data_IF_338901537822
#
_entry.id   IF_338901537822
#
_cell.length_a   1.000
_cell.length_b   1.000
_cell.length_c   1.000
_cell.angle_alpha   90.00
_cell.angle_beta   90.00
_cell.angle_gamma   90.00
#
_symmetry.space_group_name_H-M   'P 1'
#
loop_
_entity.id
_entity.type
_entity.pdbx_description
1 polymer ?
#
# COMPACT_ATOMS: atom_id res chain seq x y z
N UNK A 1 11.73 68.53 14.48
CA UNK A 1 11.81 67.34 15.39
C UNK A 1 11.40 66.75 14.21
N UNK A 2 12.34 65.12 13.93
CA UNK A 2 12.16 64.60 13.15
C UNK A 2 12.00 63.03 14.00
N UNK A 3 10.94 62.17 13.37
CA UNK A 3 10.82 61.27 13.70
C UNK A 3 10.80 60.03 12.66
N UNK A 4 11.88 59.66 12.53
CA UNK A 4 11.73 58.30 11.47
C UNK A 4 11.40 56.91 12.24
N UNK A 5 10.50 56.01 11.24
CA UNK A 5 9.63 55.48 11.12
C UNK A 5 10.74 54.50 10.30
N UNK A 6 11.42 53.51 10.99
CA UNK A 6 11.71 52.38 10.37
C UNK A 6 10.72 50.94 10.26
N UNK A 7 10.89 50.79 8.54
CA UNK A 7 9.96 49.76 8.08
C UNK A 7 10.44 47.91 8.39
N UNK A 8 10.78 47.71 9.34
CA UNK A 8 11.14 46.42 9.15
C UNK A 8 10.56 45.40 8.77
N UNK A 9 11.07 45.23 7.51
CA UNK A 9 10.64 43.82 6.28
C UNK A 9 10.85 42.58 7.54
N UNK A 10 10.01 41.80 7.66
CA UNK A 10 9.70 40.78 7.98
C UNK A 10 9.87 39.71 6.59
N UNK A 11 11.56 39.34 6.76
CA UNK A 11 11.77 37.98 5.86
C UNK A 11 10.98 36.90 6.46
N UNK A 12 9.69 36.06 5.85
CA UNK A 12 9.48 34.96 5.94
C UNK A 12 10.10 33.91 5.29
N UNK A 13 11.32 32.95 5.99
CA UNK A 13 11.74 32.04 5.28
C UNK A 13 10.57 30.91 4.74
N UNK A 14 11.18 30.98 3.47
CA UNK A 14 10.64 29.55 2.78
C UNK A 14 11.35 28.51 2.86
N UNK A 15 9.66 27.58 3.94
CA UNK A 15 10.16 26.77 4.10
C UNK A 15 9.77 25.48 2.93
N UNK A 16 11.57 24.95 2.89
CA UNK A 16 11.61 23.95 1.80
C UNK A 16 10.43 22.87 1.71
N UNK A 17 10.17 22.91 0.73
CA UNK A 17 8.42 21.72 0.70
C UNK A 17 8.39 20.69 1.94
N UNK A 18 7.29 20.43 2.41
CA UNK A 18 6.82 19.10 3.03
C UNK A 18 8.08 17.88 2.88
N UNK A 19 9.09 17.22 2.98
CA UNK A 19 9.88 16.29 2.96
C UNK A 19 8.55 15.11 3.47
N UNK A 20 8.92 14.05 2.27
CA UNK A 20 7.67 13.19 3.15
C UNK A 20 8.21 11.97 4.40
N UNK A 21 7.69 12.82 5.26
CA UNK A 21 7.70 11.75 6.65
C UNK A 21 8.19 10.43 6.50
N UNK A 22 9.32 9.98 6.57
CA UNK A 22 9.56 8.41 6.34
C UNK A 22 9.20 7.96 7.64
N UNK A 23 8.13 7.12 7.82
CA UNK A 23 8.04 6.07 8.59
C UNK A 23 8.50 5.19 9.45
N UNK A 24 9.78 5.03 10.12
CA UNK A 24 10.34 3.84 11.00
C UNK A 24 10.97 3.40 9.77
N UNK A 25 12.44 2.52 9.87
CA UNK A 25 13.09 1.24 9.01
C UNK A 25 12.06 0.13 9.74
N UNK A 26 11.74 -0.82 8.74
CA UNK A 26 10.77 -2.07 9.00
C UNK A 26 12.31 -2.90 9.44
N UNK A 27 12.25 -3.67 10.56
CA UNK A 27 12.96 -4.50 11.32
C UNK A 27 13.04 -5.64 10.19
N UNK A 28 14.22 -6.09 9.41
CA UNK A 28 14.57 -7.17 8.99
C UNK A 28 13.63 -8.55 8.73
N UNK A 29 13.32 -8.93 10.28
CA UNK A 29 12.54 -10.04 10.70
C UNK A 29 10.88 -9.51 9.80
N UNK A 30 9.90 -9.00 9.96
CA UNK A 30 8.92 -8.02 9.26
C UNK A 30 9.31 -8.33 8.36
N UNK A 31 9.95 -7.65 7.32
CA UNK A 31 10.72 -8.11 5.92
C UNK A 31 10.46 -9.54 5.23
N UNK A 32 11.19 -10.15 6.40
CA UNK A 32 10.96 -11.91 5.69
C UNK A 32 9.67 -12.34 6.11
N UNK A 33 8.80 -11.70 7.35
CA UNK A 33 7.25 -12.09 7.43
C UNK A 33 6.52 -11.72 6.30
N UNK A 34 6.92 -10.63 5.68
CA UNK A 34 5.85 -9.81 4.85
C UNK A 34 6.15 -11.42 2.85
N UNK A 35 7.41 -11.52 2.95
CA UNK A 35 7.88 -12.77 1.75
C UNK A 35 7.31 -13.56 2.33
N UNK A 36 6.74 -14.16 3.39
CA UNK A 36 6.40 -15.72 3.62
C UNK A 36 4.52 -15.39 3.90
N UNK A 37 4.26 -14.26 4.14
CA UNK A 37 2.66 -14.15 4.07
C UNK A 37 2.02 -14.32 3.00
N UNK A 38 0.51 -14.99 2.84
CA UNK A 38 0.00 -15.29 1.85
C UNK A 38 -0.66 -13.68 1.01
N UNK A 39 0.19 -13.15 0.06
CA UNK A 39 0.00 -12.69 -1.15
C UNK A 39 -0.66 -12.57 -2.71
N UNK A 40 -0.82 -11.75 -3.05
CA UNK A 40 -1.36 -12.30 -4.64
C UNK A 40 -0.45 -11.17 -5.17
N UNK A 41 0.37 -11.35 -6.51
CA UNK A 41 1.27 -10.80 -7.15
C UNK A 41 0.85 -10.69 -8.68
N UNK A 42 0.77 -8.92 -8.46
CA UNK A 42 0.75 -8.06 -10.02
C UNK A 42 2.21 -7.88 -10.48
N UNK A 43 2.57 -8.37 -12.03
CA UNK A 43 3.35 -8.07 -12.58
C UNK A 43 4.63 -9.17 -12.30
N UNK A 44 6.17 -8.86 -13.12
CA UNK A 44 6.79 -9.58 -12.75
C UNK A 44 8.11 -8.95 -12.37
N UNK A 45 8.37 -7.80 -12.52
CA UNK A 45 9.38 -7.11 -11.90
C UNK A 45 10.69 -7.29 -10.83
N UNK A 46 11.65 -6.72 -11.25
CA UNK A 46 12.65 -6.92 -10.13
C UNK A 46 12.03 -5.92 -8.84
N UNK A 47 11.45 -4.97 -9.00
CA UNK A 47 11.18 -4.13 -7.79
C UNK A 47 10.06 -4.49 -6.86
N UNK A 48 9.97 -5.08 -5.81
CA UNK A 48 8.94 -5.67 -4.94
C UNK A 48 8.23 -4.35 -4.08
N UNK A 49 7.39 -4.05 -4.34
CA UNK A 49 5.99 -3.51 -3.25
C UNK A 49 4.81 -4.12 -2.98
N UNK A 50 5.20 -4.20 -1.41
CA UNK A 50 3.77 -5.10 -0.83
C UNK A 50 3.16 -3.89 -0.36
N UNK A 51 2.05 -4.21 -0.81
CA UNK A 51 0.59 -3.51 -0.32
C UNK A 51 -0.60 -4.08 0.19
N UNK A 52 -0.80 -3.80 1.34
CA UNK A 52 -1.30 -3.92 2.39
C UNK A 52 -2.91 -3.35 2.38
N UNK A 53 -3.95 -3.84 1.86
CA UNK A 53 -5.02 -3.13 1.48
C UNK A 53 -6.96 -3.87 2.04
N UNK A 54 -7.44 -3.08 1.93
CA UNK A 54 -9.46 -3.46 2.39
C UNK A 54 -9.79 -3.41 1.16
N UNK A 55 -10.61 -4.48 0.60
CA UNK A 55 -11.78 -4.41 -0.47
C UNK A 55 -12.64 -2.87 -0.64
N UNK A 56 -12.88 -2.31 0.84
CA UNK A 56 -14.12 -1.35 1.20
C UNK A 56 -13.74 -0.11 1.15
N UNK A 57 -12.18 0.38 0.75
CA UNK A 57 -11.21 1.47 0.70
C UNK A 57 -11.14 2.31 -0.07
N UNK A 58 -11.64 3.48 -0.21
CA UNK A 58 -11.60 4.35 -1.35
C UNK A 58 -9.99 4.70 -1.81
N UNK A 59 -8.79 4.50 -0.80
CA UNK A 59 -7.97 5.09 -0.80
C UNK A 59 -6.94 3.80 -1.32
N UNK A 60 -7.34 2.88 -1.36
CA UNK A 60 -6.67 1.54 -1.66
C UNK A 60 -7.30 1.50 -3.06
N UNK A 61 -8.50 1.97 -3.81
CA UNK A 61 -8.59 2.12 -4.78
C UNK A 61 -7.92 3.41 -5.75
N UNK A 62 -7.90 3.64 -5.03
CA UNK A 62 -6.72 5.37 -6.18
C UNK A 62 -5.88 4.83 -6.14
N UNK A 63 -4.90 4.08 -4.74
CA UNK A 63 -3.75 3.72 -5.00
C UNK A 63 -3.43 2.51 -6.08
N UNK A 64 -4.24 1.26 -6.11
CA UNK A 64 -4.15 0.41 -6.80
C UNK A 64 -4.40 1.00 -8.69
N UNK A 65 -5.67 1.72 -8.85
CA UNK A 65 -5.63 2.31 -10.36
C UNK A 65 -4.36 3.29 -10.49
N UNK A 66 -3.83 3.99 -9.43
CA UNK A 66 -2.39 4.85 -10.15
C UNK A 66 -1.57 3.90 -10.35
N UNK A 67 -1.42 2.65 -9.67
CA UNK A 67 -0.34 1.41 -9.83
C UNK A 67 -0.18 1.17 -11.14
N UNK A 68 -1.52 0.64 -11.70
CA UNK A 68 -1.81 0.20 -13.14
C UNK A 68 -0.88 0.44 -14.42
N UNK A 69 -0.54 1.91 -14.56
CA UNK A 69 0.06 2.31 -15.42
C UNK A 69 1.42 2.54 -15.22
N UNK A 70 1.75 1.90 -14.14
CA UNK A 70 3.10 1.62 -13.41
C UNK A 70 4.05 0.53 -13.81
N UNK A 71 3.33 -0.44 -13.36
CA UNK A 71 3.65 -1.56 -12.74
C UNK A 71 4.55 -1.72 -14.53
N UNK A 72 4.23 -2.64 -14.97
CA UNK A 72 4.82 -2.72 -16.63
C UNK A 72 6.67 -1.70 -17.12
N UNK A 73 6.26 -0.16 -16.90
CA UNK A 73 7.37 -0.07 -17.61
C UNK A 73 8.35 0.82 -16.17
N UNK A 74 7.77 -0.06 -15.07
CA UNK A 74 8.95 0.45 -13.86
C UNK A 74 9.60 -0.82 -13.14
N UNK A 75 9.05 -1.77 -13.93
CA UNK A 75 9.43 -3.14 -13.83
C UNK A 75 9.10 -3.50 -12.25
N UNK A 76 7.77 -3.49 -11.71
CA UNK A 76 7.75 -3.57 -10.77
C UNK A 76 7.14 -4.86 -10.09
N UNK A 77 7.56 -5.72 -9.17
CA UNK A 77 6.12 -6.53 -8.61
C UNK A 77 5.57 -6.23 -7.55
N UNK A 78 4.21 -6.17 -7.91
CA UNK A 78 3.07 -5.84 -7.01
C UNK A 78 2.41 -6.65 -5.63
N UNK A 79 2.89 -7.15 -4.75
CA UNK A 79 2.42 -8.05 -3.78
C UNK A 79 1.47 -7.60 -2.74
N UNK A 80 -0.02 -8.01 -3.38
CA UNK A 80 -1.27 -7.49 -2.44
C UNK A 80 -1.32 -8.34 -1.44
N UNK A 81 -1.38 -7.78 0.02
CA UNK A 81 -1.94 -8.56 1.16
C UNK A 81 -3.02 -8.08 1.10
N UNK A 82 -4.39 -9.00 1.60
CA UNK A 82 -5.85 -8.45 1.74
C UNK A 82 -6.09 -8.61 3.30
N UNK A 83 -6.47 -7.64 3.92
CA UNK A 83 -7.17 -7.23 4.69
C UNK A 83 -8.55 -7.16 4.60
N UNK A 84 -9.35 -7.25 5.46
CA UNK A 84 -10.97 -6.91 5.59
C UNK A 84 -11.70 -6.59 7.21
N UNK A 85 -11.19 -5.32 7.39
CA UNK A 85 -11.67 -4.80 8.92
C UNK A 85 -12.39 -3.60 9.03
N UNK A 86 -12.24 -2.68 7.65
CA UNK A 86 -12.87 -1.76 7.93
C UNK A 86 -14.31 -1.45 7.76
N UNK A 87 -14.95 -2.71 7.12
CA UNK A 87 -16.29 -2.98 7.65
C UNK A 87 -16.53 -4.21 7.89
N UNK A 88 -17.34 -4.44 9.36
CA UNK A 88 -17.32 -5.61 9.66
C UNK A 88 -18.24 -6.20 8.83
N UNK A 89 -18.01 -7.75 7.94
CA UNK A 89 -19.00 -8.27 7.40
C UNK A 89 -18.36 -7.80 6.27
N UNK A 90 -18.58 -6.70 5.40
CA UNK A 90 -18.91 -6.37 3.79
C UNK A 90 -17.29 -6.51 3.33
N UNK A 91 -16.09 -6.16 4.27
CA UNK A 91 -14.96 -6.10 4.16
C UNK A 91 -14.19 -7.30 3.69
N UNK A 92 -14.62 -8.37 5.16
CA UNK A 92 -14.30 -9.76 5.40
C UNK A 92 -14.61 -10.49 4.17
N UNK A 93 -15.89 -10.46 3.32
CA UNK A 93 -16.72 -11.14 2.76
C UNK A 93 -16.10 -10.73 1.34
N UNK A 94 -15.56 -9.74 0.92
CA UNK A 94 -15.41 -9.26 -0.07
C UNK A 94 -14.00 -9.51 -0.20
N UNK A 95 -13.23 -9.17 0.55
CA UNK A 95 -11.62 -10.07 0.98
C UNK A 95 -11.74 -11.57 0.53
N UNK A 96 -12.80 -12.65 0.99
CA UNK A 96 -13.21 -13.94 1.26
C UNK A 96 -13.21 -14.06 -0.57
N UNK A 97 -14.03 -13.66 -1.33
CA UNK A 97 -14.34 -13.59 -2.66
C UNK A 97 -13.00 -13.57 -3.30
N UNK A 98 -12.53 -12.64 -3.23
CA UNK A 98 -11.01 -12.38 -4.03
C UNK A 98 -10.43 -13.40 -3.64
N UNK A 99 -10.16 -13.99 -2.50
CA UNK A 99 -8.96 -15.08 -1.74
C UNK A 99 -9.40 -16.70 -2.43
N UNK A 100 -10.83 -16.79 -2.22
CA UNK A 100 -11.39 -18.14 -3.25
C UNK A 100 -11.58 -17.88 -4.47
N UNK A 101 -11.34 -16.63 -5.60
CA UNK A 101 -11.58 -16.88 -6.55
C UNK A 101 -10.28 -17.96 -7.55
N UNK A 102 -11.04 -18.56 -8.14
CA UNK A 102 -9.82 -18.76 -9.50
C UNK A 102 -8.85 -18.13 -9.97
N UNK A 103 -8.93 -17.20 -10.13
CA UNK A 103 -8.22 -16.08 -10.56
C UNK A 103 -8.03 -14.69 -9.55
N UNK A 104 -7.35 -14.50 -8.61
CA UNK A 104 -7.22 -13.92 -7.15
C UNK A 104 -6.78 -12.65 -7.71
N UNK A 105 -6.02 -12.39 -8.61
CA UNK A 105 -5.61 -11.27 -9.29
C UNK A 105 -6.65 -10.37 -9.71
N UNK A 106 -7.36 -11.27 -10.94
CA UNK A 106 -8.55 -10.74 -11.53
C UNK A 106 -9.19 -10.51 -10.82
N UNK A 107 -9.65 -10.82 -9.72
CA UNK A 107 -10.51 -10.50 -8.72
C UNK A 107 -10.28 -9.13 -7.73
N UNK A 108 -9.41 -9.11 -7.59
CA UNK A 108 -8.43 -7.65 -7.03
C UNK A 108 -9.13 -6.04 -7.73
N UNK A 109 -8.54 -7.06 -8.86
CA UNK A 109 -8.75 -5.82 -10.40
C UNK A 109 -10.09 -5.38 -10.89
N UNK A 110 -11.31 -6.60 -10.57
CA UNK A 110 -12.49 -6.67 -10.82
C UNK A 110 -13.20 -5.91 -9.36
N UNK A 111 -12.75 -5.90 -8.32
CA UNK A 111 -13.10 -5.46 -7.31
C UNK A 111 -12.99 -3.81 -7.70
N UNK A 112 -11.38 -3.33 -8.13
CA UNK A 112 -11.14 -1.77 -7.92
C UNK A 112 -11.97 -1.42 -9.16
N UNK A 113 -12.08 -1.73 -10.53
CA UNK A 113 -12.39 -1.28 -11.95
C UNK A 113 -14.07 -1.33 -11.85
N UNK A 114 -14.93 -1.93 -10.26
CA UNK A 114 -16.17 -1.80 -9.89
C UNK A 114 -16.32 -0.94 -8.75
N UNK A 115 -15.61 -0.25 -8.57
CA UNK A 115 -15.50 0.35 -6.75
C UNK A 115 -16.55 1.58 -7.19
N UNK A 116 -17.60 1.80 -6.17
CA UNK A 116 -18.16 2.83 -6.12
C UNK A 116 -18.44 3.28 -4.60
N UNK A 117 -18.78 4.54 -4.66
CA UNK A 117 -18.90 5.01 -3.14
C UNK A 117 -20.35 4.83 -2.34
N UNK A 118 -21.31 3.99 -3.44
CA UNK A 118 -22.71 3.35 -2.44
C UNK A 118 -22.36 1.96 -1.89
N UNK A 119 -21.52 1.23 -2.30
CA UNK A 119 -21.48 -0.10 -2.17
C UNK A 119 -19.82 -0.35 -1.62
N UNK A 120 -18.74 0.25 -1.84
CA UNK A 120 -17.62 0.13 -1.58
C UNK A 120 -17.16 -1.21 -2.21
N UNK A 121 -16.24 -1.44 -3.20
CA UNK A 121 -15.41 -2.25 -3.96
C UNK A 121 -16.50 -2.45 -5.05
N UNK A 122 -16.55 -3.75 -5.36
CA UNK A 122 -17.05 -4.02 -6.97
C UNK A 122 -16.79 -5.57 -6.73
N UNK A 123 -16.83 -6.52 -6.01
CA UNK A 123 -16.71 -8.13 -5.98
C UNK A 123 -18.17 -8.41 -5.15
N UNK A 124 -19.00 -9.14 -5.43
CA UNK A 124 -19.52 -10.34 -4.21
C UNK A 124 -19.47 -10.30 -3.03
N UNK A 125 -19.91 -10.54 -2.14
CA UNK A 125 -19.81 -11.05 -1.15
C UNK A 125 -20.17 -12.66 -0.83
N UNK A 126 -19.11 -12.86 -0.11
CA UNK A 126 -19.22 -14.59 0.47
C UNK A 126 -18.55 -14.95 1.72
N UNK A 127 -18.89 -15.83 2.15
CA UNK A 127 -18.49 -16.46 3.43
C UNK A 127 -17.22 -17.00 3.24
N UNK A 128 -16.10 -16.84 4.35
CA UNK A 128 -14.80 -16.74 4.19
C UNK A 128 -15.17 -17.99 4.66
N UNK A 129 -13.95 -19.16 3.96
CA UNK A 129 -13.88 -20.42 4.60
C UNK A 129 -12.49 -20.32 5.40
N UNK A 130 -12.34 -21.47 5.65
CA UNK A 130 -11.06 -21.86 6.98
C UNK A 130 -10.00 -20.88 6.91
N UNK A 131 -9.75 -21.17 5.47
CA UNK A 131 -8.10 -20.94 5.08
C UNK A 131 -8.21 -19.35 4.54
N UNK A 132 -9.11 -18.64 4.14
CA UNK A 132 -9.09 -17.05 3.60
C UNK A 132 -9.47 -16.17 5.31
N UNK A 133 -10.42 -17.07 5.86
CA UNK A 133 -10.51 -16.22 7.69
C UNK A 133 -8.87 -16.39 8.17
N UNK A 134 -7.94 -17.32 7.89
CA UNK A 134 -6.72 -17.08 8.43
C UNK A 134 -5.83 -16.39 7.67
N UNK A 135 -5.79 -16.58 5.77
CA UNK A 135 -4.92 -15.40 5.81
C UNK A 135 -5.13 -14.21 6.19
N UNK A 136 -6.58 -13.34 6.34
CA UNK A 136 -7.04 -12.15 6.63
C UNK A 136 -6.17 -11.75 8.13
N UNK A 137 -6.52 -12.87 8.94
CA UNK A 137 -6.18 -12.98 10.33
C UNK A 137 -5.06 -12.69 10.01
N UNK A 138 -3.95 -13.14 9.98
CA UNK A 138 -2.01 -13.26 9.73
C UNK A 138 -1.81 -12.02 9.36
N UNK A 139 -2.30 -11.41 8.06
CA UNK A 139 -2.35 -10.53 6.75
C UNK A 139 -2.80 -9.58 7.98
N UNK A 140 -3.84 -9.22 8.71
CA UNK A 140 -4.13 -8.43 9.87
C UNK A 140 -2.71 -8.29 11.07
N UNK A 141 -2.69 -9.77 11.55
CA UNK A 141 -1.73 -9.71 12.11
C UNK A 141 -0.69 -8.94 11.64
N UNK A 142 0.33 -9.03 10.86
CA UNK A 142 1.22 -8.39 9.98
C UNK A 142 1.15 -7.11 10.39
N UNK A 143 0.28 -6.41 9.59
CA UNK A 143 0.07 -5.07 9.65
C UNK A 143 -0.10 -4.69 10.99
N UNK A 144 -0.56 -5.16 11.94
CA UNK A 144 -0.55 -4.59 13.59
C UNK A 144 0.69 -4.90 14.01
N UNK A 145 1.50 -6.06 13.87
CA UNK A 145 3.26 -6.10 14.07
C UNK A 145 4.04 -5.12 13.35
N UNK A 146 3.65 -4.19 12.04
CA UNK A 146 4.18 -3.23 12.46
C UNK A 146 3.79 -1.68 12.63
N UNK A 147 3.03 -2.01 13.79
CA UNK A 147 2.63 -0.52 14.45
C UNK A 147 1.47 0.04 13.69
N UNK A 148 0.79 -0.56 12.25
CA UNK A 148 -0.20 -0.03 11.41
C UNK A 148 -1.06 -0.89 12.21
N UNK A 149 -2.10 0.08 11.77
CA UNK A 149 -3.97 -0.33 11.57
C UNK A 149 -4.89 0.92 10.30
N UNK A 150 -4.29 1.22 9.48
CA UNK A 150 -4.34 2.01 8.32
C UNK A 150 -4.21 1.02 7.35
N UNK A 151 -4.83 1.96 6.01
CA UNK A 151 -4.93 0.64 4.73
C UNK A 151 -5.03 1.84 4.19
N UNK A 152 -4.64 2.51 2.49
CA UNK A 152 -3.33 1.01 2.03
C UNK A 152 -2.21 1.52 3.00
N UNK A 153 -1.58 0.74 3.05
CA UNK A 153 0.07 0.30 3.82
C UNK A 153 0.68 0.22 2.61
N UNK A 154 1.76 0.61 2.07
CA UNK A 154 2.80 0.33 1.03
C UNK A 154 4.19 0.24 1.97
N UNK A 155 4.72 -1.01 1.36
CA UNK A 155 6.21 -1.16 2.21
C UNK A 155 7.51 -1.88 1.44
N UNK A 156 8.31 -1.08 1.18
CA UNK A 156 9.16 -1.14 0.16
C UNK A 156 10.68 -1.14 0.63
N UNK A 157 11.90 -1.91 -0.12
CA UNK A 157 13.02 -1.60 0.38
C UNK A 157 13.45 -0.17 0.08
N UNK A 158 14.51 0.59 0.96
CA UNK A 158 15.36 1.16 0.63
C UNK A 158 17.16 0.53 -0.57
N UNK A 159 17.81 1.67 -0.87
CA UNK A 159 18.63 1.32 -1.11
C UNK A 159 19.69 0.92 0.11
N UNK A 160 19.83 1.22 0.93
CA UNK A 160 20.87 1.19 1.96
C UNK A 160 19.89 -0.52 2.43
N UNK A 161 18.69 -1.15 2.19
CA UNK A 161 19.04 -2.42 2.76
C UNK A 161 17.73 -2.28 4.30
N UNK A 162 17.04 -0.62 4.25
CA UNK A 162 16.27 -0.80 5.14
C UNK A 162 14.95 -0.97 3.96
N UNK A 163 14.06 -0.21 5.57
CA UNK A 163 12.21 -0.73 4.40
C UNK A 163 12.01 0.50 4.93
N UNK A 164 10.79 1.29 3.98
CA UNK A 164 10.09 2.69 4.42
C UNK A 164 8.61 1.58 4.42
N UNK A 165 7.88 2.04 5.12
CA UNK A 165 6.63 2.34 5.29
C UNK A 165 5.70 3.49 4.77
N UNK A 166 4.53 3.84 4.12
CA UNK A 166 4.30 4.61 3.29
C UNK A 166 2.81 4.21 3.64
N UNK A 167 2.20 5.32 4.86
CA UNK A 167 0.29 4.86 4.74
C UNK A 167 -0.74 6.36 4.59
N UNK A 168 -0.33 6.92 3.52
CA UNK A 168 -0.77 7.78 3.17
C UNK A 168 -1.05 7.42 1.54
N UNK A 169 -2.35 7.71 1.26
CA UNK A 169 -2.26 8.09 -0.46
C UNK A 169 -1.77 9.25 -0.73
N UNK A 170 -0.71 8.75 -2.01
CA UNK A 170 0.02 10.05 -2.36
C UNK A 170 -0.36 10.28 -4.01
N UNK A 171 -0.39 11.39 -4.10
CA UNK A 171 -0.57 12.08 -5.11
C UNK A 171 0.11 11.52 -6.09
N UNK A 172 -0.18 11.43 -7.68
CA UNK A 172 0.86 10.60 -8.84
C UNK A 172 1.91 11.06 -8.53
N UNK A 173 2.50 12.11 -8.37
CA UNK A 173 4.13 12.78 -8.69
C UNK A 173 4.68 11.93 -7.53
N UNK A 174 3.96 11.80 -6.20
CA UNK A 174 4.92 11.49 -5.34
C UNK A 174 5.05 10.02 -5.39
N UNK A 175 3.96 9.52 -5.66
CA UNK A 175 3.72 7.79 -5.95
C UNK A 175 4.81 7.58 -6.83
N UNK A 176 5.37 8.60 -7.97
CA UNK A 176 6.06 7.84 -9.07
C UNK A 176 7.27 8.07 -8.17
N UNK A 177 7.68 8.95 -7.57
CA UNK A 177 9.14 9.10 -6.62
C UNK A 177 9.50 8.21 -6.13
N UNK A 178 8.82 8.09 -5.44
CA UNK A 178 8.46 6.81 -4.13
C UNK A 178 8.99 5.57 -5.35
N UNK A 179 7.86 5.20 -6.37
CA UNK A 179 8.25 4.02 -6.80
C UNK A 179 9.72 3.89 -7.66
N UNK A 180 10.30 5.32 -8.41
CA UNK A 180 11.55 5.41 -8.89
C UNK A 180 12.81 4.85 -7.89
N UNK A 181 12.16 5.15 -6.56
CA UNK A 181 13.30 5.29 -5.23
C UNK A 181 13.82 3.86 -5.18
N UNK A 182 12.78 2.84 -5.34
CA UNK A 182 12.80 0.96 -5.07
C UNK A 182 13.80 0.28 -5.68
N UNK A 183 14.64 -0.03 -5.14
CA UNK A 183 15.72 -0.59 -5.98
C UNK A 183 15.47 -1.69 -6.30
N UNK A 184 15.98 -2.05 -7.44
CA UNK A 184 16.19 -3.45 -7.76
C UNK A 184 16.04 -4.39 -7.26
N UNK A 185 15.67 -5.89 -6.58
CA UNK A 185 15.68 -6.95 -5.19
C UNK A 185 16.83 -7.77 -6.87
N UNK A 186 17.50 -8.92 -6.03
CA UNK A 186 18.12 -9.86 -6.29
C UNK A 186 17.33 -11.22 -6.45
N UNK A 187 16.87 -11.61 -7.79
CA UNK A 187 15.74 -12.86 -8.46
C UNK A 187 15.21 -13.66 -6.92
N UNK A 188 16.58 -13.95 -6.04
CA UNK A 188 16.22 -14.68 -4.55
C UNK A 188 15.54 -14.47 -3.60
N UNK A 189 14.89 -12.92 -3.55
CA UNK A 189 13.67 -13.27 -2.31
C UNK A 189 12.58 -14.30 -2.60
N UNK A 190 12.54 -14.36 -1.34
CA UNK A 190 11.08 -15.82 -1.25
C UNK A 190 9.85 -15.70 -1.92
N UNK A 191 9.83 -16.20 -3.09
CA UNK A 191 8.62 -16.74 -3.72
C UNK A 191 7.31 -17.48 -2.83
N UNK A 192 6.38 -17.46 -3.24
CA UNK A 192 5.46 -18.32 -2.31
C UNK A 192 6.16 -19.84 -2.78
#
# INVERSE_FOLDING_TARGET
MRLGFALALLLLPLIPGTALARVGAVPAKVWSQLGQSHWIAQGNGARVLYVIFDPNCPYCHVLIDELQPLIKPMHLQVRYLLVGFLDPGSSQEKAAYILQAKDPLAAILENEKKFNMEHFGGVPEVLPDARSEKILKDNLALLTSIGQKIVPTMIYPEKDGSYQVVQKALGPNSLRDVLKGIPEQAKNLPAQ
#
